data_IF_403364683631
#
_entry.id   IF_403364683631
#
_cell.length_a   1.000
_cell.length_b   1.000
_cell.length_c   1.000
_cell.angle_alpha   90.00
_cell.angle_beta   90.00
_cell.angle_gamma   90.00
#
_symmetry.space_group_name_H-M   'P 1'
#
loop_
_entity.id
_entity.type
_entity.pdbx_description
1 polymer ?
#
# COMPACT_ATOMS: atom_id res chain seq x y z
N UNK A 1 -22.85 76.49 6.97
CA UNK A 1 -21.34 76.39 7.88
C UNK A 1 -20.91 75.22 7.58
N UNK A 2 -20.37 74.51 6.72
CA UNK A 2 -19.78 72.83 6.26
C UNK A 2 -19.06 72.31 7.17
N UNK A 3 -19.37 71.13 7.56
CA UNK A 3 -18.78 70.20 7.93
C UNK A 3 -17.97 69.41 7.09
N UNK A 4 -16.66 69.51 7.24
CA UNK A 4 -15.19 68.61 7.05
C UNK A 4 -15.26 67.06 7.23
N UNK A 5 -15.39 66.16 5.85
CA UNK A 5 -15.74 64.87 6.29
C UNK A 5 -14.24 64.27 6.65
N UNK A 6 -14.30 63.67 7.57
CA UNK A 6 -13.00 62.76 7.99
C UNK A 6 -13.11 61.59 7.17
N UNK A 7 -12.03 61.69 6.17
CA UNK A 7 -11.53 60.49 5.50
C UNK A 7 -10.82 59.01 6.41
N UNK A 8 -11.23 57.80 6.50
CA UNK A 8 -10.72 57.04 7.51
C UNK A 8 -9.93 56.31 6.82
N UNK A 9 -8.65 55.91 6.28
CA UNK A 9 -7.45 55.52 5.49
C UNK A 9 -7.94 53.60 6.17
N UNK A 10 -8.01 53.39 5.17
CA UNK A 10 -8.17 51.43 5.24
C UNK A 10 -6.96 50.67 5.95
N UNK A 11 -7.11 49.85 6.92
CA UNK A 11 -6.15 49.19 7.12
C UNK A 11 -5.32 48.02 6.90
N UNK A 12 -4.20 47.90 7.50
CA UNK A 12 -3.43 46.77 6.84
C UNK A 12 -4.07 45.49 6.44
N UNK A 13 -4.32 44.91 5.27
CA UNK A 13 -4.74 43.66 4.80
C UNK A 13 -4.05 42.32 5.65
N UNK A 14 -3.90 41.97 6.34
CA UNK A 14 -3.81 40.48 7.06
C UNK A 14 -3.39 39.71 6.02
N UNK A 15 -2.32 39.47 5.10
CA UNK A 15 -1.48 38.73 4.82
C UNK A 15 -1.85 37.21 5.34
N UNK A 16 -2.80 36.88 4.87
CA UNK A 16 -2.96 34.90 4.86
C UNK A 16 -2.11 34.03 5.13
N UNK A 17 -1.24 33.97 5.50
CA UNK A 17 0.15 33.50 5.90
C UNK A 17 -0.56 31.65 5.22
N UNK A 18 -0.73 31.22 4.00
CA UNK A 18 -0.80 30.28 3.50
C UNK A 18 0.20 29.56 3.38
N UNK A 19 0.81 28.84 4.48
CA UNK A 19 1.72 28.09 4.66
C UNK A 19 1.24 26.74 4.75
N UNK A 20 0.85 26.58 3.34
CA UNK A 20 0.39 25.09 3.16
C UNK A 20 1.57 24.01 3.79
N UNK A 21 1.16 23.14 4.65
CA UNK A 21 1.98 21.98 5.49
C UNK A 21 2.58 21.28 4.00
N UNK A 22 3.90 21.53 3.46
CA UNK A 22 4.32 20.40 2.69
C UNK A 22 4.44 19.53 3.80
N UNK A 23 3.45 18.24 3.45
CA UNK A 23 4.04 16.82 3.72
C UNK A 23 5.83 16.75 3.24
N UNK A 24 6.15 16.20 4.64
CA UNK A 24 7.60 15.61 4.40
C UNK A 24 7.70 15.04 3.05
N UNK A 25 8.74 15.51 2.03
CA UNK A 25 8.98 14.68 0.97
C UNK A 25 9.65 13.22 1.39
N UNK A 26 8.51 12.56 0.86
CA UNK A 26 8.73 10.91 1.20
C UNK A 26 10.02 10.92 0.18
N UNK A 27 11.26 9.76 0.86
CA UNK A 27 12.59 9.68 -0.15
C UNK A 27 11.97 9.21 -1.39
N UNK A 28 13.28 9.67 -2.55
CA UNK A 28 12.78 9.41 -3.92
C UNK A 28 12.58 7.76 -4.31
N UNK A 29 12.02 7.58 -4.98
CA UNK A 29 12.04 6.12 -5.11
C UNK A 29 12.64 5.87 -6.39
N UNK A 30 13.70 4.67 -6.28
CA UNK A 30 14.69 4.66 -6.86
C UNK A 30 14.26 4.64 -8.68
N UNK A 31 14.55 5.73 -9.38
CA UNK A 31 14.34 6.17 -10.48
C UNK A 31 13.95 5.08 -11.59
N UNK A 32 15.10 4.01 -11.34
CA UNK A 32 15.45 3.01 -12.02
C UNK A 32 13.80 1.91 -11.90
N UNK A 33 13.96 1.86 -10.56
CA UNK A 33 12.32 0.90 -10.21
C UNK A 33 11.16 1.65 -11.12
N UNK A 34 11.14 3.01 -10.97
CA UNK A 34 9.69 3.51 -11.38
C UNK A 34 9.98 3.18 -13.06
N UNK A 35 10.68 3.51 -13.68
CA UNK A 35 11.33 3.70 -14.72
C UNK A 35 10.59 1.67 -15.40
N UNK A 36 11.20 0.96 -15.03
CA UNK A 36 10.74 -0.42 -14.61
C UNK A 36 9.14 -1.04 -14.55
N UNK A 37 8.78 -0.17 -13.63
CA UNK A 37 7.09 -0.26 -13.72
C UNK A 37 6.33 0.20 -15.11
N UNK A 38 6.78 1.45 -15.25
CA UNK A 38 6.42 2.58 -16.37
C UNK A 38 6.31 1.74 -17.76
N UNK A 39 7.82 0.73 -17.94
CA UNK A 39 7.74 0.08 -19.64
C UNK A 39 6.61 -1.26 -19.12
N UNK A 40 6.40 -1.86 -17.90
CA UNK A 40 5.64 -2.79 -17.71
C UNK A 40 4.16 -2.42 -17.71
N UNK A 41 3.91 -1.03 -18.20
CA UNK A 41 2.26 -0.29 -18.11
C UNK A 41 2.00 0.05 -16.85
N UNK A 42 2.43 0.15 -15.69
CA UNK A 42 1.94 0.52 -14.85
C UNK A 42 1.18 1.97 -14.66
N UNK A 43 1.71 2.65 -15.72
CA UNK A 43 1.45 4.17 -15.30
C UNK A 43 0.01 4.01 -16.39
N UNK A 44 -0.50 3.23 -16.85
CA UNK A 44 -1.86 2.99 -17.90
C UNK A 44 -2.47 1.79 -17.30
N UNK A 45 -2.04 1.31 -16.18
CA UNK A 45 -2.98 0.70 -15.42
C UNK A 45 -4.56 1.19 -14.25
N UNK A 46 -5.59 1.46 -15.42
CA UNK A 46 -6.61 2.00 -14.16
C UNK A 46 -6.98 1.29 -12.61
N UNK A 47 -6.56 1.97 -11.64
CA UNK A 47 -6.49 1.72 -10.58
C UNK A 47 -7.25 2.54 -9.80
N UNK A 48 -8.31 2.50 -8.44
CA UNK A 48 -9.37 3.11 -7.57
C UNK A 48 -9.16 4.52 -7.54
N UNK A 49 -7.48 4.84 -7.50
CA UNK A 49 -7.51 6.44 -7.32
C UNK A 49 -6.33 7.31 -8.42
N UNK A 50 -6.64 6.63 -9.95
CA UNK A 50 -5.45 6.62 -10.38
C UNK A 50 -4.59 5.29 -11.10
N UNK A 51 -3.35 5.67 -11.55
CA UNK A 51 -2.82 4.95 -11.71
C UNK A 51 -2.30 3.59 -11.14
N UNK A 52 -2.14 2.43 -11.00
CA UNK A 52 -1.94 0.89 -10.39
C UNK A 52 -0.18 1.52 -9.63
N UNK A 53 0.87 2.31 -10.72
CA UNK A 53 1.78 2.70 -10.33
C UNK A 53 2.07 3.74 -9.16
N UNK A 54 1.15 4.64 -9.38
CA UNK A 54 0.55 5.43 -8.13
C UNK A 54 0.62 4.40 -6.92
N UNK A 55 -0.06 3.77 -6.87
CA UNK A 55 -0.97 2.79 -5.91
C UNK A 55 0.49 1.92 -5.31
N UNK A 56 1.12 1.54 -6.05
CA UNK A 56 2.55 0.35 -5.80
C UNK A 56 3.66 1.28 -5.35
N UNK A 57 3.87 2.80 -5.58
CA UNK A 57 4.92 3.72 -5.02
C UNK A 57 4.20 3.93 -3.67
N UNK A 58 2.83 4.10 -3.22
CA UNK A 58 1.92 4.95 -2.26
C UNK A 58 2.54 3.14 -0.93
N UNK A 59 1.99 2.01 -1.62
CA UNK A 59 1.96 1.28 -1.20
C UNK A 59 3.67 0.84 -0.29
N UNK A 60 4.81 0.86 -1.00
CA UNK A 60 5.89 0.97 -0.67
C UNK A 60 5.92 2.02 0.20
N UNK A 61 5.82 2.99 0.14
CA UNK A 61 6.10 4.24 0.99
C UNK A 61 5.36 3.79 2.41
N UNK A 62 4.44 3.37 2.35
CA UNK A 62 3.86 2.99 3.94
C UNK A 62 5.08 1.97 4.63
N UNK A 63 5.10 1.20 3.97
CA UNK A 63 5.68 0.26 4.58
C UNK A 63 7.30 0.34 4.93
N UNK A 64 7.82 1.53 4.24
CA UNK A 64 9.13 2.12 4.87
C UNK A 64 9.03 2.81 5.98
N UNK A 65 7.59 4.26 5.77
CA UNK A 65 7.60 4.82 7.02
C UNK A 65 7.34 3.70 8.13
N UNK A 66 6.90 2.25 8.26
CA UNK A 66 6.45 1.88 9.20
C UNK A 66 7.80 0.92 9.65
N UNK A 67 9.06 1.00 9.02
CA UNK A 67 10.46 0.54 8.94
C UNK A 67 10.05 -0.53 8.98
N UNK A 68 9.67 -1.14 7.92
CA UNK A 68 9.90 -2.84 6.88
C UNK A 68 11.46 -2.76 6.58
N UNK A 69 11.69 -3.86 6.28
CA UNK A 69 12.98 -3.92 5.80
C UNK A 69 12.56 -3.66 4.27
N UNK A 70 14.18 -3.65 3.47
CA UNK A 70 14.09 -3.53 2.46
C UNK A 70 13.59 -3.71 0.93
N UNK A 71 13.73 -5.40 1.72
CA UNK A 71 13.08 -6.25 0.45
C UNK A 71 11.72 -6.22 0.71
N UNK A 72 10.73 -6.67 1.64
CA UNK A 72 9.45 -6.00 2.25
C UNK A 72 8.95 -4.73 1.56
N UNK A 73 9.38 -3.51 1.40
CA UNK A 73 8.98 -2.32 0.85
C UNK A 73 9.04 -2.44 -0.74
N UNK A 74 10.54 -3.41 -1.11
CA UNK A 74 10.35 -3.70 -2.79
C UNK A 74 9.32 -4.85 -3.07
N UNK A 75 8.98 -5.71 -2.60
CA UNK A 75 7.80 -6.41 -2.42
C UNK A 75 6.59 -5.42 -2.59
N UNK A 76 6.31 -4.47 -1.79
CA UNK A 76 4.73 -3.86 -1.27
C UNK A 76 5.24 -2.90 -3.16
N UNK A 77 6.20 -2.29 -3.67
CA UNK A 77 6.13 -1.85 -4.52
C UNK A 77 5.83 -2.57 -6.09
N UNK A 78 5.95 -3.71 -5.53
CA UNK A 78 6.07 -5.03 -7.31
C UNK A 78 4.86 -6.41 -6.81
N UNK A 79 3.94 -6.20 -5.56
CA UNK A 79 2.99 -6.60 -4.92
C UNK A 79 2.08 -7.33 -6.21
N UNK A 80 1.40 -6.42 -7.08
CA UNK A 80 0.40 -6.45 -8.00
C UNK A 80 0.93 -6.93 -9.41
N UNK A 81 2.78 -7.37 -9.50
CA UNK A 81 2.66 -7.61 -10.30
C UNK A 81 2.46 -8.77 -11.42
N UNK A 82 1.77 -9.90 -10.96
CA UNK A 82 1.71 -10.88 -10.95
C UNK A 82 0.14 -11.25 -10.92
N UNK A 83 -0.50 -9.93 -10.96
CA UNK A 83 -1.93 -9.67 -10.80
C UNK A 83 -2.12 -10.06 -9.12
N UNK A 84 -3.17 -9.08 -8.86
CA UNK A 84 -3.82 -9.93 -6.86
C UNK A 84 -5.47 -10.12 -7.18
N UNK A 85 -5.87 -11.17 -6.27
CA UNK A 85 -7.24 -11.87 -6.49
C UNK A 85 -8.05 -10.40 -6.49
N UNK A 86 -7.85 -9.34 -6.58
CA UNK A 86 -8.94 -8.26 -6.31
C UNK A 86 -8.75 -7.47 -7.78
N UNK A 87 -7.60 -7.63 -8.66
CA UNK A 87 -7.72 -7.19 -10.09
C UNK A 87 -7.31 -7.95 -11.19
N UNK A 88 -8.11 -7.56 -12.25
CA UNK A 88 -7.99 -8.07 -13.50
C UNK A 88 -7.13 -7.79 -14.48
N UNK A 89 -5.86 -8.61 -14.37
CA UNK A 89 -4.95 -8.44 -14.82
C UNK A 89 -3.60 -8.83 -14.47
N UNK A 90 -2.55 -8.80 -14.87
CA UNK A 90 -1.43 -8.87 -14.71
C UNK A 90 -0.48 -8.07 -15.67
N UNK A 91 0.93 -7.56 -14.70
CA UNK A 91 2.17 -7.23 -15.80
C UNK A 91 2.96 -7.44 -16.15
N UNK A 92 3.00 -8.98 -15.84
CA UNK A 92 3.80 -9.56 -16.34
C UNK A 92 3.40 -11.37 -16.43
N UNK A 93 3.79 -12.36 -16.78
CA UNK A 93 3.61 -13.68 -16.54
C UNK A 93 4.37 -14.31 -15.90
N UNK A 94 3.84 -15.63 -15.19
CA UNK A 94 4.93 -16.34 -13.91
C UNK A 94 6.01 -16.67 -14.88
N UNK A 95 6.11 -17.14 -16.15
CA UNK A 95 7.56 -16.70 -16.80
C UNK A 95 8.30 -16.05 -16.49
N UNK A 96 8.01 -14.70 -16.28
CA UNK A 96 8.84 -13.91 -16.21
C UNK A 96 9.94 -13.32 -14.55
N UNK A 97 9.38 -14.60 -13.81
CA UNK A 97 9.68 -13.99 -12.24
C UNK A 97 11.62 -13.68 -12.17
N UNK A 98 12.50 -14.54 -12.74
CA UNK A 98 13.89 -14.48 -12.78
C UNK A 98 13.98 -12.76 -13.00
N UNK A 99 13.40 -12.15 -13.92
CA UNK A 99 13.84 -10.92 -14.76
C UNK A 99 13.09 -10.00 -13.65
N UNK A 100 12.21 -10.50 -13.23
CA UNK A 100 11.53 -9.84 -11.89
C UNK A 100 12.99 -9.31 -10.54
N UNK A 101 13.01 -10.83 -10.30
CA UNK A 101 14.56 -10.90 -9.07
C UNK A 101 15.56 -10.67 -9.68
N UNK A 102 15.75 -9.97 -10.70
CA UNK A 102 16.84 -9.18 -11.20
C UNK A 102 16.83 -7.77 -10.79
N UNK A 103 15.52 -7.19 -10.67
CA UNK A 103 15.61 -5.67 -10.49
C UNK A 103 15.44 -5.31 -9.41
N UNK A 104 14.66 -6.13 -8.26
CA UNK A 104 14.12 -6.36 -7.13
C UNK A 104 14.89 -6.76 -5.96
N UNK A 105 15.68 -8.06 -6.21
CA UNK A 105 15.78 -8.87 -5.48
C UNK A 105 15.11 -10.33 -5.28
N UNK A 106 15.60 -11.48 -5.15
CA UNK A 106 14.89 -12.78 -5.14
C UNK A 106 14.11 -12.58 -3.94
N UNK A 107 14.47 -12.48 -2.83
CA UNK A 107 13.44 -12.32 -1.38
C UNK A 107 12.32 -11.63 -1.80
N UNK A 108 12.83 -9.88 -2.17
CA UNK A 108 11.55 -9.15 -2.70
C UNK A 108 10.41 -9.40 -4.04
N UNK A 109 10.92 -10.19 -4.99
CA UNK A 109 10.42 -10.96 -5.65
C UNK A 109 9.68 -12.22 -4.86
N UNK A 110 10.53 -13.39 -3.99
CA UNK A 110 9.57 -13.88 -3.76
C UNK A 110 8.26 -13.52 -2.27
N UNK A 111 8.39 -12.47 -2.03
CA UNK A 111 7.41 -11.79 -1.50
C UNK A 111 6.35 -11.30 -2.63
N UNK A 112 6.76 -10.78 -3.05
CA UNK A 112 5.62 -10.28 -4.52
C UNK A 112 5.26 -11.32 -4.79
N UNK A 113 5.46 -12.39 -5.51
CA UNK A 113 4.99 -13.87 -5.61
C UNK A 113 3.71 -14.19 -4.64
N UNK A 114 4.36 -14.33 -3.15
CA UNK A 114 3.27 -14.55 -2.63
C UNK A 114 2.40 -13.94 -2.10
N UNK A 115 2.49 -12.58 -2.20
CA UNK A 115 1.21 -11.66 -2.59
C UNK A 115 0.14 -11.94 -3.60
N UNK A 116 0.79 -11.56 -4.39
CA UNK A 116 -0.05 -12.31 -5.63
C UNK A 116 -0.67 -13.75 -5.75
N UNK A 117 0.28 -14.72 -5.59
CA UNK A 117 -0.39 -16.23 -5.29
C UNK A 117 -1.60 -16.52 -4.07
N UNK A 118 -1.61 -15.22 -3.25
CA UNK A 118 -2.84 -15.26 -2.13
C UNK A 118 -4.47 -15.77 -2.93
N UNK A 119 -4.53 -17.15 -2.32
CA UNK A 119 -6.12 -17.14 -2.48
C UNK A 119 -6.44 -17.06 -1.24
N UNK A 120 -7.13 -15.41 -1.26
CA UNK A 120 -7.17 -14.75 0.28
C UNK A 120 -8.78 -15.57 0.32
N UNK A 121 -9.52 -15.81 -0.38
CA UNK A 121 -11.10 -16.53 0.36
C UNK A 121 -10.23 -17.20 1.27
N UNK A 122 -9.52 -18.47 0.70
CA UNK A 122 -9.18 -19.26 1.52
C UNK A 122 -8.23 -19.19 2.80
N UNK A 123 -7.42 -18.30 2.51
CA UNK A 123 -6.08 -18.04 3.56
C UNK A 123 -6.52 -16.89 4.42
N UNK A 124 -7.11 -15.69 4.13
CA UNK A 124 -7.25 -15.40 4.66
C UNK A 124 -8.01 -15.33 6.40
N UNK A 125 -9.29 -16.08 6.07
CA UNK A 125 -9.75 -16.52 7.37
C UNK A 125 -8.64 -17.41 8.51
N UNK A 126 -7.72 -17.81 8.17
CA UNK A 126 -6.50 -18.71 8.88
C UNK A 126 -5.66 -17.96 9.62
N UNK A 127 -5.81 -16.98 8.94
CA UNK A 127 -4.87 -16.03 9.52
C UNK A 127 -5.40 -15.58 11.04
N UNK A 128 -4.44 -15.83 12.18
CA UNK A 128 -4.52 -15.71 13.25
C UNK A 128 -5.34 -16.99 14.58
N UNK A 129 -5.20 -18.13 13.40
CA UNK A 129 -5.15 -19.48 14.04
C UNK A 129 -4.24 -20.32 13.94
N UNK A 130 -4.19 -21.66 14.58
CA UNK A 130 -3.48 -22.32 14.09
C UNK A 130 -2.98 -23.00 13.00
N UNK A 131 -4.11 -22.97 11.87
CA UNK A 131 -3.84 -23.06 9.97
C UNK A 131 -2.83 -22.00 9.58
N UNK A 132 -2.86 -20.45 10.54
CA UNK A 132 -2.06 -19.82 9.63
C UNK A 132 -0.89 -19.72 8.67
N UNK A 133 -0.06 -20.98 9.33
CA UNK A 133 1.03 -21.19 9.06
C UNK A 133 0.74 -22.42 7.48
N UNK A 134 -0.18 -22.55 6.55
CA UNK A 134 -0.49 -23.45 5.78
C UNK A 134 -0.58 -22.48 4.59
N UNK A 135 -0.29 -21.97 3.75
CA UNK A 135 -0.30 -21.03 2.82
C UNK A 135 -1.44 -21.57 1.80
N UNK A 136 -2.38 -21.18 1.23
CA UNK A 136 -2.97 -21.49 -0.46
C UNK A 136 -2.50 -20.44 -1.73
N UNK A 137 -1.88 -21.23 -1.99
CA UNK A 137 -1.33 -20.98 -3.72
C UNK A 137 -2.82 -21.13 -4.64
N UNK A 138 -3.31 -19.42 -5.02
CA UNK A 138 -3.88 -19.82 -6.38
C UNK A 138 -3.20 -19.65 -7.59
N UNK A 139 -2.08 -19.60 -7.83
CA UNK A 139 -1.28 -19.88 -9.96
C UNK A 139 -1.04 -21.38 -9.33
N UNK A 140 -1.22 -22.24 -8.15
CA UNK A 140 -0.73 -23.81 -8.32
C UNK A 140 -1.84 -24.56 -7.81
N UNK A 141 -2.80 -24.04 -7.18
CA UNK A 141 -3.26 -24.86 -6.40
C UNK A 141 -3.38 -25.26 -5.10
N UNK A 142 -2.15 -25.35 -5.10
CA UNK A 142 -1.29 -26.13 -3.50
C UNK A 142 -1.26 -24.97 -2.42
N UNK A 143 -1.27 -26.02 -1.23
CA UNK A 143 -0.81 -26.05 -0.03
C UNK A 143 0.34 -26.02 0.56
N UNK A 144 0.73 -25.12 1.19
CA UNK A 144 2.57 -25.09 1.57
C UNK A 144 2.92 -25.07 3.32
N UNK A 145 3.62 -24.81 3.71
CA UNK A 145 3.87 -24.20 5.12
C UNK A 145 4.58 -22.69 4.44
N UNK A 146 4.02 -21.85 5.39
CA UNK A 146 4.79 -20.52 5.19
C UNK A 146 5.70 -20.39 6.47
N UNK A 147 6.75 -19.60 6.45
CA UNK A 147 7.37 -19.17 7.50
C UNK A 147 7.03 -17.88 8.04
N UNK A 148 7.13 -17.83 8.93
CA UNK A 148 6.53 -16.63 10.39
C UNK A 148 7.20 -15.54 9.28
N UNK A 149 8.65 -15.00 9.09
CA UNK A 149 8.81 -13.80 8.62
C UNK A 149 7.79 -13.55 7.15
N UNK A 150 7.82 -14.56 6.60
CA UNK A 150 6.79 -14.33 4.74
C UNK A 150 4.93 -14.27 5.50
N UNK A 151 5.28 -15.01 6.50
CA UNK A 151 3.61 -14.43 7.03
C UNK A 151 3.70 -13.18 7.35
N UNK A 152 4.54 -12.51 8.23
CA UNK A 152 4.72 -11.16 8.80
C UNK A 152 4.60 -10.10 7.58
N UNK A 153 5.42 -10.59 6.82
CA UNK A 153 5.84 -9.68 5.61
C UNK A 153 4.45 -9.50 4.89
N UNK A 154 3.92 -10.26 5.11
CA UNK A 154 1.96 -10.62 3.61
C UNK A 154 1.47 -9.68 4.40
N UNK A 155 1.25 -10.04 5.88
CA UNK A 155 0.56 -9.20 6.81
C UNK A 155 0.82 -7.66 6.82
N UNK A 156 1.93 -7.10 6.76
CA UNK A 156 2.11 -6.18 6.40
C UNK A 156 1.90 -5.26 5.10
N UNK A 157 2.51 -5.78 4.05
CA UNK A 157 2.04 -5.80 2.82
C UNK A 157 0.11 -5.59 2.84
N UNK A 158 -0.05 -6.73 3.07
CA UNK A 158 -1.84 -6.61 3.09
C UNK A 158 -2.42 -5.35 4.10
N UNK A 159 -1.98 -4.59 4.86
CA UNK A 159 -2.00 -3.67 5.60
C UNK A 159 -1.96 -2.53 4.49
N UNK A 160 -0.57 -2.28 4.64
CA UNK A 160 -0.32 -1.46 3.72
C UNK A 160 -1.09 -0.96 2.41
N UNK A 161 -1.27 -2.05 1.65
CA UNK A 161 -2.13 -2.25 0.26
C UNK A 161 -3.28 -1.52 0.52
N UNK A 162 -4.34 -2.23 1.97
CA UNK A 162 -5.87 -1.87 2.04
C UNK A 162 -5.80 -0.60 2.32
N UNK A 163 -5.02 -0.03 3.34
CA UNK A 163 -4.79 1.69 3.68
C UNK A 163 -4.75 2.54 2.93
N UNK A 164 -4.24 2.08 1.93
CA UNK A 164 -3.43 3.28 0.67
C UNK A 164 -5.51 2.90 -0.03
N UNK A 165 -5.84 2.57 0.09
CA UNK A 165 -6.61 1.99 -0.94
C UNK A 165 -8.06 2.79 -0.15
N UNK A 166 -8.03 2.63 1.49
CA UNK A 166 -8.75 3.53 2.03
C UNK A 166 -8.57 4.97 2.64
N UNK A 167 -7.27 5.29 2.34
CA UNK A 167 -6.78 6.79 2.40
C UNK A 167 -7.11 7.83 1.35
N UNK A 168 -7.33 6.67 -0.09
CA UNK A 168 -7.29 7.49 -0.82
C UNK A 168 -8.49 7.73 -1.75
N UNK A 169 -9.77 6.45 -1.02
CA UNK A 169 -11.19 6.71 -1.36
C UNK A 169 -12.24 6.61 -0.21
N UNK A 170 -12.70 7.40 0.48
CA UNK A 170 -13.54 7.68 1.16
C UNK A 170 -14.79 6.46 1.00
N UNK A 171 -15.22 6.37 -0.33
CA UNK A 171 -16.43 5.29 -0.82
C UNK A 171 -15.82 3.64 -0.15
N UNK A 172 -14.58 3.29 -0.97
CA UNK A 172 -13.41 2.36 -0.48
C UNK A 172 -13.94 1.98 0.87
N UNK A 173 -13.49 3.38 1.72
CA UNK A 173 -13.53 2.87 3.46
C UNK A 173 -14.75 2.81 3.85
N UNK A 174 -15.70 2.99 3.46
CA UNK A 174 -16.66 3.00 3.86
C UNK A 174 -17.54 1.67 4.02
N UNK A 175 -17.22 1.20 2.55
CA UNK A 175 -17.85 -0.18 2.30
C UNK A 175 -16.89 -1.39 2.60
N UNK A 176 -15.59 -1.05 2.67
CA UNK A 176 -14.78 -2.41 3.19
C UNK A 176 -14.35 -1.85 4.73
N UNK A 177 -14.88 -1.14 5.64
CA UNK A 177 -14.35 -0.69 6.93
C UNK A 177 -14.63 -1.73 8.09
N UNK A 178 -15.51 -2.04 8.23
CA UNK A 178 -16.27 -3.44 9.19
C UNK A 178 -14.83 -5.08 8.93
N UNK A 179 -14.84 -5.15 7.12
CA UNK A 179 -14.23 -6.54 6.80
C UNK A 179 -12.53 -5.78 7.00
N UNK A 180 -12.60 -4.71 6.66
CA UNK A 180 -11.02 -4.42 6.80
C UNK A 180 -10.44 -4.74 8.12
N UNK A 181 -11.14 -4.08 9.36
CA UNK A 181 -10.79 -4.04 11.12
C UNK A 181 -11.26 -5.47 10.88
N UNK A 182 -11.67 -6.36 10.78
CA UNK A 182 -11.73 -7.35 11.08
C UNK A 182 -10.43 -8.64 10.48
N UNK A 183 -9.86 -8.04 9.66
CA UNK A 183 -9.00 -8.62 8.63
C UNK A 183 -7.56 -8.63 9.91
N UNK A 184 -7.49 -6.98 9.93
CA UNK A 184 -6.30 -6.13 10.80
C UNK A 184 -6.55 -6.99 12.04
N UNK A 185 -7.19 -7.39 12.76
CA UNK A 185 -7.63 -7.82 14.33
C UNK A 185 -6.94 -9.45 14.37
N UNK A 186 -7.14 -9.82 13.25
CA UNK A 186 -6.83 -11.44 12.70
C UNK A 186 -4.96 -11.24 12.81
N UNK A 187 -4.36 -9.99 12.25
CA UNK A 187 -3.63 -9.82 11.93
C UNK A 187 -2.48 -9.25 13.33
N UNK A 188 -3.17 -8.96 14.01
CA UNK A 188 -2.60 -7.66 15.40
C UNK A 188 -1.44 -8.19 15.89
N UNK A 189 -1.08 -9.67 16.08
CA UNK A 189 0.31 -10.47 16.50
C UNK A 189 1.46 -10.14 15.56
N UNK A 190 0.90 -10.20 13.91
CA UNK A 190 1.85 -10.35 13.17
C UNK A 190 2.65 -8.79 12.36
N UNK A 191 1.97 -7.44 12.45
CA UNK A 191 2.08 -6.75 12.31
C UNK A 191 2.87 -5.82 13.16
N UNK A 192 3.28 -4.51 12.68
CA UNK A 192 4.61 -3.79 13.55
C UNK A 192 3.29 -2.94 14.30
N UNK A 193 4.05 -2.03 15.01
CA UNK A 193 3.25 -1.00 16.12
C UNK A 193 2.12 -0.05 15.14
N UNK A 194 3.14 0.23 14.42
CA UNK A 194 2.98 1.60 13.56
C UNK A 194 1.98 0.96 12.47
N UNK A 195 2.04 -0.28 11.86
CA UNK A 195 1.29 -0.46 11.08
C UNK A 195 -0.15 -0.52 11.72
N UNK A 196 -0.38 -1.14 13.30
CA UNK A 196 -1.51 -1.17 13.96
C UNK A 196 -2.09 0.35 14.22
N UNK A 197 -1.46 1.50 14.39
CA UNK A 197 -1.66 2.63 14.92
C UNK A 197 -2.46 3.41 13.78
N UNK A 198 -1.60 3.35 12.35
CA UNK A 198 -2.03 3.58 10.96
C UNK A 198 -3.48 2.53 10.72
N UNK A 199 -3.85 1.57 10.80
CA UNK A 199 -5.51 0.73 10.55
C UNK A 199 -6.18 1.42 11.75
N UNK A 200 -5.72 2.01 12.79
CA UNK A 200 -6.83 2.31 13.84
C UNK A 200 -7.37 3.54 13.46
N UNK A 201 -6.16 4.59 13.29
CA UNK A 201 -6.34 6.17 12.79
C UNK A 201 -6.90 6.30 11.50
N UNK A 202 -6.90 5.38 10.78
CA UNK A 202 -7.68 5.74 9.25
C UNK A 202 -9.22 4.88 9.21
N UNK A 203 -9.01 3.57 10.25
CA UNK A 203 -10.48 3.19 10.14
C UNK A 203 -11.66 3.07 11.41
N UNK A 204 -10.54 3.94 12.40
CA UNK A 204 -11.39 4.30 13.66
C UNK A 204 -12.02 3.42 14.35
#
# INVERSE_FOLDING_TARGET
MPNPAETAAPGPHAERDNTARRSPLLPPVDERLAMQLQKLGADRFAHVNGTLERHLHATMLLLRRWGNPEPVCLAGLYHAVYGTGGIRGRLVGLDARSGVAEVIGKEAEALAYLYGACDRERFHPRIGTPAQWIFVDRFTGCEYPITEAALRAFCEMTVANELELAEASVSFRERHRTELRLLFARMRGLISAAAHDAAALTLG
#
